data_IF_355872403574
#
_entry.id   IF_355872403574
#
_cell.length_a   1.000
_cell.length_b   1.000
_cell.length_c   1.000
_cell.angle_alpha   90.00
_cell.angle_beta   90.00
_cell.angle_gamma   90.00
#
_symmetry.space_group_name_H-M   'P 1'
#
loop_
_entity.id
_entity.type
_entity.pdbx_description
1 polymer ?
#
# COMPACT_ATOMS: atom_id res chain seq x y z
N UNK A 1 -38.03 -49.45 12.59
CA UNK A 1 -38.27 -48.32 11.49
C UNK A 1 -37.46 -47.26 11.34
N UNK A 2 -36.41 -47.36 10.83
CA UNK A 2 -35.49 -46.17 11.31
C UNK A 2 -35.35 -45.42 9.85
N UNK A 3 -36.04 -44.39 9.89
CA UNK A 3 -36.49 -43.30 9.33
C UNK A 3 -34.81 -42.47 8.96
N UNK A 4 -33.71 -43.06 7.70
CA UNK A 4 -33.12 -42.51 7.11
C UNK A 4 -33.50 -40.83 6.65
N UNK A 5 -33.33 -40.06 7.43
CA UNK A 5 -33.68 -38.54 7.00
C UNK A 5 -32.20 -38.09 5.98
N UNK A 6 -32.59 -38.47 4.65
CA UNK A 6 -31.92 -38.27 3.29
C UNK A 6 -32.25 -36.52 3.11
N UNK A 7 -30.92 -35.63 3.22
CA UNK A 7 -31.25 -34.58 2.78
C UNK A 7 -30.52 -34.67 1.44
N UNK A 8 -31.65 -34.50 0.77
CA UNK A 8 -31.09 -34.49 -0.89
C UNK A 8 -30.55 -33.09 -1.60
N UNK A 9 -29.60 -32.79 -1.47
CA UNK A 9 -29.17 -31.43 -2.41
C UNK A 9 -28.89 -31.49 -3.48
N UNK A 10 -29.71 -30.66 -3.88
CA UNK A 10 -29.88 -30.39 -5.60
C UNK A 10 -28.45 -29.18 -5.97
N UNK A 11 -27.68 -30.42 -6.26
CA UNK A 11 -26.47 -29.72 -7.01
C UNK A 11 -26.19 -29.32 -8.60
N UNK A 12 -26.12 -28.10 -8.93
CA UNK A 12 -25.89 -27.85 -10.11
C UNK A 12 -24.92 -27.30 -10.92
N UNK A 13 -24.22 -27.40 -12.15
CA UNK A 13 -23.08 -26.41 -12.25
C UNK A 13 -23.70 -25.26 -12.62
N UNK A 14 -22.76 -23.96 -12.55
CA UNK A 14 -23.25 -22.72 -13.23
C UNK A 14 -21.95 -22.28 -13.96
N UNK A 15 -22.19 -21.27 -14.79
CA UNK A 15 -21.28 -20.75 -15.35
C UNK A 15 -21.57 -19.20 -15.31
N UNK A 16 -20.69 -18.84 -15.06
CA UNK A 16 -20.60 -17.15 -14.08
C UNK A 16 -19.37 -16.16 -14.37
N UNK A 17 -19.58 -15.20 -14.76
CA UNK A 17 -18.57 -14.01 -14.77
C UNK A 17 -18.46 -13.32 -13.30
N UNK A 18 -17.36 -13.69 -12.77
CA UNK A 18 -16.64 -12.52 -11.70
C UNK A 18 -15.97 -11.65 -12.39
N UNK A 19 -15.87 -10.64 -12.00
CA UNK A 19 -15.60 -9.04 -11.55
C UNK A 19 -14.27 -8.83 -10.72
N UNK A 20 -12.85 -9.10 -11.32
CA UNK A 20 -11.74 -8.93 -10.23
C UNK A 20 -11.17 -7.64 -10.51
N UNK A 21 -10.62 -7.34 -9.49
CA UNK A 21 -9.82 -6.18 -9.54
C UNK A 21 -8.65 -6.28 -9.45
N UNK A 22 -7.53 -6.81 -10.76
CA UNK A 22 -6.40 -6.97 -10.23
C UNK A 22 -5.84 -5.61 -11.62
N UNK A 23 -4.90 -5.05 -10.55
CA UNK A 23 -4.04 -3.95 -11.38
C UNK A 23 -3.11 -4.41 -12.16
N UNK A 24 -2.61 -3.82 -12.96
CA UNK A 24 -1.59 -3.91 -14.10
C UNK A 24 -0.20 -3.25 -13.86
N UNK A 25 0.73 -3.93 -13.71
CA UNK A 25 2.06 -3.23 -13.40
C UNK A 25 2.14 -2.18 -14.21
N UNK A 26 2.94 -0.76 -13.71
CA UNK A 26 2.72 0.48 -14.60
C UNK A 26 1.31 1.08 -14.62
N UNK A 27 0.02 0.73 -13.89
CA UNK A 27 -0.65 1.36 -13.57
C UNK A 27 -1.11 2.67 -12.60
N UNK A 28 -1.06 3.29 -12.78
CA UNK A 28 -1.64 4.76 -11.95
C UNK A 28 -2.89 4.64 -11.40
N UNK A 29 -2.86 4.48 -9.61
CA UNK A 29 -3.82 4.56 -9.12
C UNK A 29 -4.12 5.55 -7.90
N UNK A 30 -5.19 5.94 -7.82
CA UNK A 30 -5.41 6.88 -6.50
C UNK A 30 -5.54 5.84 -5.08
N UNK A 31 -5.06 6.28 -4.31
CA UNK A 31 -4.86 5.38 -3.17
C UNK A 31 -4.29 6.04 -1.62
N UNK A 32 -5.22 6.27 -0.62
CA UNK A 32 -5.29 6.83 0.81
C UNK A 32 -4.08 5.96 1.75
N UNK A 33 -3.16 7.27 2.20
CA UNK A 33 -2.09 6.64 3.56
C UNK A 33 -3.22 6.27 4.04
N UNK A 34 -2.89 4.39 4.91
CA UNK A 34 -3.73 4.12 5.81
C UNK A 34 -2.62 4.53 7.66
N UNK A 35 -1.14 4.33 6.96
CA UNK A 35 -0.30 4.40 8.29
C UNK A 35 1.36 4.11 7.34
N UNK A 36 2.22 4.90 8.35
CA UNK A 36 3.47 4.41 7.94
C UNK A 36 4.37 4.55 8.77
N UNK A 37 5.24 3.61 8.79
CA UNK A 37 6.75 2.95 9.37
C UNK A 37 7.92 3.18 9.05
N UNK A 38 9.18 3.18 9.56
CA UNK A 38 9.98 3.21 8.93
C UNK A 38 10.52 2.65 7.56
N UNK A 39 9.78 1.57 7.25
CA UNK A 39 9.80 0.53 6.21
C UNK A 39 9.43 1.14 4.87
N UNK A 40 8.34 1.62 5.00
CA UNK A 40 7.49 2.24 4.33
C UNK A 40 6.15 2.93 4.61
N UNK A 41 5.15 3.43 3.19
CA UNK A 41 3.73 3.45 3.61
C UNK A 41 2.96 2.52 3.08
N UNK A 42 1.74 2.45 4.18
CA UNK A 42 1.00 1.50 3.27
C UNK A 42 -0.46 2.36 3.35
N UNK A 43 -1.21 1.94 2.51
CA UNK A 43 -2.01 2.76 1.26
C UNK A 43 -3.49 1.76 1.35
N UNK A 44 -4.49 2.27 1.49
CA UNK A 44 -6.03 1.74 1.27
C UNK A 44 -6.70 2.41 0.07
N UNK A 45 -7.57 1.35 -0.63
CA UNK A 45 -8.74 2.23 -1.22
C UNK A 45 -10.00 1.83 -1.22
N UNK A 46 -9.90 2.04 0.39
CA UNK A 46 -11.22 1.75 0.72
C UNK A 46 -12.28 -0.45 0.85
N UNK A 47 -11.84 -1.05 0.29
CA UNK A 47 -12.13 -2.00 0.09
C UNK A 47 -11.07 -3.28 -0.13
N UNK A 48 -9.62 -2.52 0.03
CA UNK A 48 -8.24 -3.44 -0.11
C UNK A 48 -7.15 -2.52 0.52
N UNK A 49 -6.57 -3.16 1.60
CA UNK A 49 -5.23 -2.54 2.39
C UNK A 49 -4.23 -3.08 2.52
N UNK A 50 -4.13 -4.29 1.68
CA UNK A 50 -3.07 -4.61 1.22
C UNK A 50 -2.03 -3.90 0.28
N UNK A 51 -2.11 -2.74 0.11
CA UNK A 51 -0.99 -1.77 -0.67
C UNK A 51 0.29 -0.97 -0.14
N UNK A 52 1.67 -1.63 -0.12
CA UNK A 52 2.42 -0.65 0.07
C UNK A 52 3.55 -0.17 -1.49
N UNK A 53 3.84 0.81 -0.45
CA UNK A 53 5.24 1.66 -0.96
C UNK A 53 6.43 1.32 -0.14
N UNK A 54 7.05 0.73 -0.55
CA UNK A 54 8.46 0.41 0.37
C UNK A 54 9.27 1.76 0.00
N UNK A 55 10.14 2.00 1.05
CA UNK A 55 11.51 2.83 1.28
C UNK A 55 12.01 2.88 0.22
N UNK A 56 12.33 2.17 -0.65
CA UNK A 56 13.24 2.00 -1.61
C UNK A 56 12.28 2.83 -2.93
N UNK A 57 10.99 2.66 -3.17
CA UNK A 57 10.05 3.40 -3.93
C UNK A 57 9.66 5.06 -3.42
N UNK A 58 9.97 5.51 -2.40
CA UNK A 58 9.61 6.79 -1.99
C UNK A 58 10.42 7.51 -2.68
N UNK A 59 9.89 8.99 -3.30
CA UNK A 59 10.74 9.99 -3.98
C UNK A 59 12.08 10.31 -2.97
N UNK A 60 13.15 10.76 -3.46
CA UNK A 60 15.04 10.85 -2.87
C UNK A 60 14.99 12.63 -3.06
N UNK A 61 15.46 13.17 -1.63
CA UNK A 61 15.82 12.38 -0.53
C UNK A 61 14.75 12.12 0.36
N UNK A 62 14.23 11.38 0.86
CA UNK A 62 13.52 11.19 1.98
C UNK A 62 13.94 10.50 3.26
N UNK A 63 13.44 10.84 4.10
CA UNK A 63 13.74 10.52 5.56
C UNK A 63 12.49 10.35 6.91
N UNK A 64 12.36 9.16 7.49
CA UNK A 64 11.25 8.99 8.41
C UNK A 64 11.60 9.43 9.58
N UNK A 65 10.37 10.73 10.29
CA UNK A 65 10.53 11.16 11.17
C UNK A 65 9.59 10.91 12.23
N UNK A 66 10.36 10.17 13.15
CA UNK A 66 9.53 9.56 14.96
C UNK A 66 8.93 10.22 15.21
N UNK A 67 9.05 11.14 15.11
CA UNK A 67 8.00 12.31 16.28
C UNK A 67 6.76 12.58 15.25
N UNK A 68 6.89 12.59 14.12
CA UNK A 68 5.71 13.24 13.24
C UNK A 68 5.09 11.33 12.38
N UNK A 69 5.62 10.63 12.81
CA UNK A 69 5.23 8.64 12.21
C UNK A 69 5.44 8.35 11.07
N UNK A 70 5.84 9.58 9.99
CA UNK A 70 5.90 9.69 8.72
C UNK A 70 6.79 10.26 7.83
N UNK A 71 7.12 9.43 7.22
CA UNK A 71 8.33 10.13 5.82
C UNK A 71 7.61 11.59 5.43
N UNK A 72 8.80 11.74 5.02
CA UNK A 72 8.78 13.13 4.37
C UNK A 72 9.81 13.33 3.22
N UNK A 73 9.63 14.22 2.04
CA UNK A 73 10.86 14.46 0.84
C UNK A 73 11.38 15.74 1.06
N UNK A 74 12.29 16.29 0.89
CA UNK A 74 13.11 17.18 0.52
C UNK A 74 13.66 17.65 -0.38
N UNK A 75 12.66 18.31 -1.68
CA UNK A 75 13.54 18.50 -2.92
C UNK A 75 14.71 19.03 -2.96
N UNK A 76 15.71 19.11 -3.53
CA UNK A 76 16.66 20.38 -3.95
C UNK A 76 17.93 19.66 -2.67
N UNK A 77 17.48 18.84 -1.62
CA UNK A 77 19.02 18.49 -0.90
C UNK A 77 19.63 17.68 -1.51
N UNK A 78 20.53 17.72 -1.20
CA UNK A 78 22.25 17.03 -1.64
C UNK A 78 22.33 16.07 -0.68
N UNK A 79 21.97 16.13 0.55
CA UNK A 79 22.00 14.93 1.77
C UNK A 79 21.65 13.90 1.32
N UNK A 80 21.86 12.65 1.89
CA UNK A 80 20.96 11.18 1.77
C UNK A 80 21.14 10.65 2.68
N UNK A 81 21.71 11.18 3.74
CA UNK A 81 21.98 10.61 5.48
C UNK A 81 20.67 11.02 6.18
N UNK A 82 20.28 10.15 6.68
CA UNK A 82 18.49 10.58 7.40
C UNK A 82 18.79 11.57 8.63
N UNK A 83 20.02 11.52 9.24
CA UNK A 83 20.29 12.27 10.01
C UNK A 83 19.99 14.10 9.96
N UNK A 84 20.64 14.25 8.55
CA UNK A 84 21.28 15.41 8.34
C UNK A 84 20.17 15.81 7.23
N UNK A 85 19.22 14.92 7.05
CA UNK A 85 17.41 15.70 6.18
C UNK A 85 16.54 15.48 7.87
N UNK A 86 16.80 15.25 9.05
CA UNK A 86 16.02 15.39 10.14
C UNK A 86 16.59 16.65 10.85
N UNK A 87 17.97 17.24 10.22
CA UNK A 87 18.32 18.45 10.79
C UNK A 87 17.87 19.63 10.17
N UNK A 88 17.34 19.47 8.79
CA UNK A 88 16.51 20.41 7.58
C UNK A 88 14.97 21.08 8.36
N UNK A 89 14.95 21.90 8.27
CA UNK A 89 13.60 22.85 8.56
C UNK A 89 12.66 22.20 8.18
N UNK A 90 11.88 22.36 9.51
CA UNK A 90 10.16 21.44 9.10
C UNK A 90 9.96 22.21 8.03
N UNK A 91 9.64 23.72 7.62
CA UNK A 91 9.13 24.52 6.34
C UNK A 91 9.38 23.84 5.29
N UNK A 92 10.37 23.10 4.70
CA UNK A 92 11.23 22.84 3.48
C UNK A 92 10.63 21.19 3.48
N UNK A 93 10.19 20.33 4.16
CA UNK A 93 9.88 18.95 4.57
C UNK A 93 8.71 18.88 4.30
N UNK A 94 8.65 18.09 3.38
CA UNK A 94 7.22 17.64 2.53
C UNK A 94 6.68 16.63 3.07
N UNK A 95 6.07 16.58 3.99
CA UNK A 95 5.15 15.21 4.97
C UNK A 95 3.93 14.32 3.53
N UNK A 96 4.16 12.91 3.66
CA UNK A 96 3.56 12.04 3.38
C UNK A 96 2.53 11.67 4.74
N UNK A 97 0.87 12.90 4.89
CA UNK A 97 0.84 12.25 6.10
C UNK A 97 -0.13 11.14 6.40
N UNK A 98 -0.94 10.65 7.75
CA UNK A 98 -2.32 10.33 7.38
C UNK A 98 -3.25 10.40 7.25
N UNK A 99 -3.86 9.76 6.19
CA UNK A 99 -5.16 10.23 5.18
C UNK A 99 -4.94 10.89 3.88
N UNK A 100 -3.79 10.93 3.65
CA UNK A 100 -3.49 11.76 2.12
C UNK A 100 -3.90 11.13 0.98
N UNK A 101 -4.10 11.93 0.35
CA UNK A 101 -4.33 11.19 -1.48
C UNK A 101 -3.53 11.42 -2.30
N UNK A 102 -2.78 10.10 -2.81
CA UNK A 102 -1.35 9.65 -3.65
C UNK A 102 -1.74 9.69 -4.38
N UNK A 103 -1.24 9.55 -5.59
CA UNK A 103 -1.28 9.16 -6.76
C UNK A 103 0.03 8.09 -7.05
N UNK A 104 -0.14 7.01 -7.20
CA UNK A 104 0.89 5.88 -7.19
C UNK A 104 0.80 4.84 -8.49
N UNK A 105 2.44 4.38 -8.69
CA UNK A 105 2.14 3.62 -9.46
C UNK A 105 2.16 2.55 -9.22
N UNK A 106 1.55 1.20 -9.72
CA UNK A 106 1.82 -0.29 -9.42
C UNK A 106 3.17 -0.62 -9.85
N UNK A 107 3.76 -1.50 -9.34
CA UNK A 107 5.44 -1.71 -9.65
C UNK A 107 4.65 -3.78 -9.88
N UNK A 108 4.02 -4.22 -9.06
CA UNK A 108 3.88 -5.47 -8.76
C UNK A 108 2.65 -6.23 -8.00
N UNK A 109 2.02 -6.73 -8.28
CA UNK A 109 1.28 -7.54 -7.40
C UNK A 109 1.50 -8.97 -7.02
N UNK A 110 1.33 -9.33 -5.73
CA UNK A 110 1.81 -11.16 -5.67
C UNK A 110 0.46 -11.58 -4.80
N UNK A 111 0.43 -12.78 -5.03
CA UNK A 111 -0.65 -13.86 -4.49
C UNK A 111 0.12 -14.98 -4.08
N UNK A 112 0.13 -15.12 -2.70
CA UNK A 112 0.56 -16.22 -2.00
C UNK A 112 -0.41 -17.03 -1.82
N UNK A 113 -0.20 -18.37 -1.83
CA UNK A 113 -1.34 -19.21 -1.83
C UNK A 113 -1.11 -20.48 -0.65
N UNK A 114 -0.98 -19.47 0.99
CA UNK A 114 -0.35 -20.69 1.83
C UNK A 114 -1.52 -21.44 2.41
N UNK A 115 -1.54 -22.59 1.83
CA UNK A 115 -2.12 -23.77 2.75
C UNK A 115 -2.34 -23.84 3.82
N UNK A 116 -3.80 -24.00 4.47
CA UNK A 116 -3.41 -24.45 6.08
C UNK A 116 -2.94 -25.59 5.99
N UNK A 117 -1.47 -25.90 6.46
CA UNK A 117 -0.65 -26.70 7.24
C UNK A 117 -2.01 -27.83 8.09
N UNK A 118 -1.15 -28.91 8.18
CA UNK A 118 -2.44 -29.99 9.15
C UNK A 118 -2.58 -29.18 10.30
N UNK A 119 -4.36 -29.19 10.98
CA UNK A 119 -4.69 -28.82 12.32
C UNK A 119 -3.14 -29.85 13.26
N UNK A 120 -2.11 -28.68 13.58
CA UNK A 120 -1.61 -29.18 14.43
C UNK A 120 -2.11 -29.49 16.23
N UNK A 121 -2.70 -30.74 16.23
CA UNK A 121 -3.58 -31.17 17.52
C UNK A 121 -2.52 -31.15 18.46
N UNK A 122 -2.44 -29.88 19.11
CA UNK A 122 -1.44 -29.57 20.56
C UNK A 122 -2.41 -29.77 21.94
N UNK A 123 -2.08 -30.76 23.07
CA UNK A 123 -2.95 -30.51 24.44
C UNK A 123 -2.43 -28.95 24.38
N UNK A 124 -2.99 -28.05 24.63
CA UNK A 124 -2.59 -26.86 25.77
C UNK A 124 -1.58 -25.80 25.58
N UNK A 125 -0.64 -25.84 24.62
CA UNK A 125 -0.25 -24.49 24.34
C UNK A 125 -1.05 -23.51 23.52
N UNK A 126 -1.27 -22.24 24.01
CA UNK A 126 -1.29 -21.13 23.26
C UNK A 126 -0.52 -20.83 21.59
N UNK A 127 -1.15 -21.20 20.77
CA UNK A 127 -0.86 -20.92 19.17
C UNK A 127 -0.78 -19.84 19.44
N UNK A 128 0.51 -19.03 19.30
CA UNK A 128 0.58 -18.13 19.24
C UNK A 128 0.52 -17.76 17.70
N UNK A 129 -0.27 -16.88 17.11
CA UNK A 129 -1.43 -16.55 15.76
C UNK A 129 0.39 -16.11 15.12
N UNK A 130 0.99 -16.54 14.54
CA UNK A 130 2.17 -16.30 13.35
C UNK A 130 0.89 -15.62 12.47
N UNK A 131 1.38 -13.92 12.23
CA UNK A 131 1.02 -13.38 11.71
C UNK A 131 1.32 -13.54 10.03
N UNK A 132 -0.03 -13.96 9.53
CA UNK A 132 -0.02 -14.65 8.26
C UNK A 132 0.51 -13.51 7.27
N UNK A 133 0.92 -14.16 6.24
CA UNK A 133 1.03 -12.97 5.23
C UNK A 133 -0.20 -12.85 4.62
N UNK A 134 -0.27 -11.50 3.63
CA UNK A 134 -2.04 -11.60 3.04
C UNK A 134 -1.90 -12.19 1.68
N UNK A 135 -3.20 -13.18 1.49
CA UNK A 135 -2.69 -13.73 0.51
C UNK A 135 -2.74 -12.91 -0.98
N UNK A 136 -3.05 -11.46 -0.80
CA UNK A 136 -2.71 -11.07 -1.51
C UNK A 136 -1.98 -9.67 -1.55
N UNK A 137 -0.93 -9.01 -2.17
CA UNK A 137 -0.23 -7.61 -2.02
C UNK A 137 -0.25 -7.27 -3.39
N UNK A 138 -0.02 -5.79 -3.42
CA UNK A 138 0.29 -4.70 -4.21
C UNK A 138 1.32 -3.51 -4.03
N UNK A 139 2.95 -4.18 -4.54
CA UNK A 139 3.51 -2.84 -4.51
C UNK A 139 3.36 -1.76 -5.14
N UNK A 140 3.64 -0.47 -4.92
CA UNK A 140 3.36 0.83 -5.42
C UNK A 140 4.67 1.19 -5.35
N UNK A 141 4.83 2.59 -6.50
CA UNK A 141 6.29 3.75 -6.28
C UNK A 141 5.07 4.69 -6.39
N UNK A 142 6.17 5.71 -5.79
CA UNK A 142 6.17 7.19 -5.96
C UNK A 142 7.17 7.84 -5.85
N UNK A 143 8.36 7.49 -6.86
CA UNK A 143 9.61 8.00 -6.86
C UNK A 143 10.04 9.01 -8.22
N UNK A 144 8.64 8.89 -8.70
CA UNK A 144 8.21 9.32 -10.40
C UNK A 144 7.60 10.98 -10.24
N UNK A 145 8.03 12.13 -10.96
CA UNK A 145 7.43 13.17 -10.88
C UNK A 145 6.13 13.09 -11.37
N UNK A 146 5.28 13.86 -10.81
CA UNK A 146 3.72 13.67 -10.54
C UNK A 146 3.23 12.71 -9.97
N UNK A 147 3.99 12.16 -8.67
CA UNK A 147 3.56 10.77 -8.11
C UNK A 147 3.46 10.84 -6.72
N UNK A 148 3.16 10.85 -5.58
CA UNK A 148 2.88 11.11 -4.50
C UNK A 148 1.23 11.95 -4.06
N UNK A 149 2.10 12.49 -3.08
CA UNK A 149 0.48 13.26 -2.56
C UNK A 149 -0.28 14.09 -3.86
N UNK A 150 -1.39 14.15 -4.02
CA UNK A 150 -1.83 15.24 -4.78
C UNK A 150 -2.00 16.43 -4.71
N UNK A 151 -1.44 16.88 -2.99
CA UNK A 151 -1.61 18.28 -2.75
C UNK A 151 -0.36 18.78 -3.45
N UNK A 152 1.05 18.30 -3.48
CA UNK A 152 2.53 18.85 -3.84
C UNK A 152 2.11 19.13 -5.75
N UNK A 153 1.15 18.66 -6.01
CA UNK A 153 1.01 18.93 -8.04
C UNK A 153 -0.23 19.72 -8.11
N UNK A 154 -0.38 20.70 -7.36
CA UNK A 154 -1.78 21.38 -7.52
C UNK A 154 -2.12 22.28 -8.04
N UNK A 155 -0.03 23.10 -8.42
CA UNK A 155 -0.44 24.41 -9.08
C UNK A 155 0.71 23.98 -10.57
N UNK A 156 1.17 22.76 -10.37
CA UNK A 156 2.29 22.46 -11.60
C UNK A 156 1.79 22.54 -13.11
N UNK A 157 0.35 23.00 -13.45
CA UNK A 157 -0.48 23.10 -14.43
C UNK A 157 -0.56 24.54 -14.97
N UNK A 158 -0.37 25.57 -14.83
CA UNK A 158 -0.59 27.00 -14.83
C UNK A 158 0.20 27.99 -15.58
N UNK A 159 1.68 27.01 -15.51
CA UNK A 159 2.82 27.75 -16.47
C UNK A 159 3.01 27.57 -17.96
N UNK A 160 1.44 27.76 -18.72
CA UNK A 160 1.45 27.80 -20.07
C UNK A 160 0.02 28.60 -20.22
N UNK A 161 0.80 30.03 -20.65
CA UNK A 161 -0.42 30.77 -21.38
C UNK A 161 0.34 32.49 -20.55
N UNK A 162 0.94 32.88 -21.29
CA UNK A 162 1.78 34.10 -21.26
C UNK A 162 1.72 34.16 -23.19
N UNK A 163 0.81 35.22 -23.58
CA UNK A 163 0.51 35.37 -25.19
C UNK A 163 1.59 36.24 -25.41
N UNK A 164 2.37 36.00 -26.32
CA UNK A 164 3.39 37.06 -27.22
C UNK A 164 3.10 36.91 -28.66
#
# INVERSE_FOLDING_TARGET
MTRQCGVEALVRRVLFDLRDITPFASEVILAKVKSSDEDGVRLTVGFFDDIYVPLVYLPEPTAFDPKERAHFWLPGSESTSSHELLDSPLTDRMYIDSGDVLRVRVEADEFHDDEPGPPKAHEGVQQVRESRRPPYTITCSMSEQGLGPTSWWRNAGVETMDEG
#
